data_IF_522227249213
#
_entry.id   IF_522227249213
#
_cell.length_a   1.000
_cell.length_b   1.000
_cell.length_c   1.000
_cell.angle_alpha   90.00
_cell.angle_beta   90.00
_cell.angle_gamma   90.00
#
_symmetry.space_group_name_H-M   'P 1'
#
loop_
_entity.id
_entity.type
_entity.pdbx_description
1 polymer ?
#
# COMPACT_ATOMS: atom_id res chain seq x y z
N UNK A 1 13.45 -1.64 -7.74
CA UNK A 1 12.26 -2.14 -8.47
C UNK A 1 10.99 -2.00 -8.38
N UNK A 2 11.07 -2.70 -7.45
CA UNK A 2 9.45 -3.09 -6.74
C UNK A 2 8.77 -1.93 -6.83
N UNK A 3 9.47 -0.66 -5.93
CA UNK A 3 9.20 0.25 -5.24
C UNK A 3 8.53 1.20 -6.67
N UNK A 4 9.14 1.54 -7.86
CA UNK A 4 8.64 1.91 -8.87
C UNK A 4 7.66 1.15 -9.50
N UNK A 5 7.26 -0.11 -9.70
CA UNK A 5 6.63 -1.24 -10.40
C UNK A 5 5.24 -0.69 -9.64
N UNK A 6 5.01 -0.70 -8.27
CA UNK A 6 3.86 -0.39 -7.45
C UNK A 6 3.26 0.98 -7.94
N UNK A 7 4.59 2.19 -7.78
CA UNK A 7 3.92 3.53 -7.89
C UNK A 7 3.16 3.18 -9.54
N UNK A 8 3.72 2.59 -10.49
CA UNK A 8 3.23 2.94 -11.94
C UNK A 8 2.13 2.05 -11.94
N UNK A 9 1.44 0.64 -10.92
CA UNK A 9 0.82 0.23 -11.00
C UNK A 9 -0.68 1.14 -10.44
N UNK A 10 -0.29 1.92 -9.65
CA UNK A 10 -1.37 2.40 -8.26
C UNK A 10 -1.53 4.00 -9.11
N UNK A 11 -0.78 4.67 -9.87
CA UNK A 11 -1.29 5.69 -10.73
C UNK A 11 -2.13 5.26 -11.97
N UNK A 12 -2.04 4.62 -12.27
CA UNK A 12 -3.13 3.60 -13.42
C UNK A 12 -4.61 3.30 -12.15
N UNK A 13 -4.87 2.96 -11.59
CA UNK A 13 -5.49 3.09 -10.59
C UNK A 13 -6.64 3.92 -10.28
N UNK A 14 -7.61 3.73 -10.84
CA UNK A 14 -8.85 4.93 -10.60
C UNK A 14 -8.45 6.28 -10.30
N UNK A 15 -7.32 6.77 -11.50
CA UNK A 15 -6.75 8.23 -11.53
C UNK A 15 -7.37 9.28 -11.00
N UNK A 16 -8.35 9.57 -11.11
CA UNK A 16 -9.30 10.18 -10.79
C UNK A 16 -10.30 10.20 -9.00
N UNK A 17 -9.75 9.37 -8.60
CA UNK A 17 -9.95 9.40 -7.47
C UNK A 17 -8.90 10.13 -6.27
N UNK A 18 -9.13 10.16 -5.24
CA UNK A 18 -8.33 10.73 -4.02
C UNK A 18 -7.03 9.55 -3.86
N UNK A 19 -6.13 10.06 -4.17
CA UNK A 19 -4.84 8.91 -3.97
C UNK A 19 -4.67 8.22 -2.53
N UNK A 20 -4.81 9.18 -1.71
CA UNK A 20 -5.01 8.70 0.02
C UNK A 20 -6.24 7.43 0.10
N UNK A 21 -7.32 7.91 -0.41
CA UNK A 21 -8.22 6.68 -0.53
C UNK A 21 -7.80 5.31 -0.96
N UNK A 22 -7.15 5.21 -1.97
CA UNK A 22 -6.62 4.26 -2.99
C UNK A 22 -6.04 3.52 -2.37
N UNK A 23 -4.88 4.32 -1.71
CA UNK A 23 -3.49 3.39 -0.93
C UNK A 23 -4.41 2.94 0.11
N UNK A 24 -5.10 3.63 0.81
CA UNK A 24 -6.20 3.52 2.26
C UNK A 24 -7.39 1.91 1.50
N UNK A 25 -7.73 2.47 0.81
CA UNK A 25 -8.33 0.59 0.54
C UNK A 25 -7.57 -0.23 -0.07
N UNK A 26 -6.58 -0.04 -0.89
CA UNK A 26 -5.60 -1.04 -1.10
C UNK A 26 -5.14 -1.88 0.48
N UNK A 27 -4.77 -0.94 1.14
CA UNK A 27 -4.17 -1.51 2.23
C UNK A 27 -5.19 -2.13 3.19
N UNK A 28 -5.97 -1.70 3.20
CA UNK A 28 -7.31 -2.37 4.07
C UNK A 28 -7.34 -3.81 3.32
N UNK A 29 -7.77 -3.63 2.30
CA UNK A 29 -8.14 -5.04 1.22
C UNK A 29 -7.21 -5.82 0.96
N UNK A 30 -6.04 -5.92 1.20
CA UNK A 30 -4.74 -6.52 1.44
C UNK A 30 -4.59 -7.09 2.87
N UNK A 31 -4.82 -6.24 3.70
CA UNK A 31 -5.08 -6.69 5.68
C UNK A 31 -5.78 -7.81 5.87
N UNK A 32 -7.40 -7.47 5.09
CA UNK A 32 -8.28 -8.30 5.05
C UNK A 32 -8.14 -9.68 4.40
N UNK A 33 -7.69 -9.71 3.20
CA UNK A 33 -7.39 -10.61 2.84
C UNK A 33 -6.49 -11.84 3.18
N UNK A 34 -4.97 -10.94 3.93
CA UNK A 34 -4.57 -12.04 4.63
C UNK A 34 -4.71 -12.51 6.01
N UNK A 35 -5.76 -11.43 6.65
CA UNK A 35 -6.76 -11.81 7.97
C UNK A 35 -7.35 -13.15 7.11
N UNK A 36 -8.83 -13.38 6.31
CA UNK A 36 -9.37 -14.21 5.95
C UNK A 36 -8.74 -15.45 5.74
N UNK A 37 -7.55 -15.28 4.60
CA UNK A 37 -6.88 -16.61 4.73
C UNK A 37 -6.50 -17.74 5.39
N UNK A 38 -7.12 -17.27 6.84
CA UNK A 38 -7.39 -18.35 7.89
C UNK A 38 -8.61 -17.84 9.11
N UNK A 39 -8.49 -16.86 8.91
CA UNK A 39 -9.75 -16.69 10.04
C UNK A 39 -11.21 -17.07 8.97
N UNK A 40 -11.51 -16.50 7.64
CA UNK A 40 -12.93 -16.68 7.43
C UNK A 40 -14.25 -15.98 7.67
N UNK A 41 -13.37 -14.67 8.35
CA UNK A 41 -14.44 -13.70 9.23
C UNK A 41 -15.18 -13.18 7.79
N UNK A 42 -16.82 -13.32 7.94
CA UNK A 42 -17.57 -12.74 7.11
C UNK A 42 -18.10 -10.77 7.06
N UNK A 43 -17.72 -10.89 8.23
CA UNK A 43 -17.66 -9.29 8.37
C UNK A 43 -16.43 -8.42 7.92
N UNK A 44 -15.49 -9.16 8.18
CA UNK A 44 -14.13 -8.78 7.53
C UNK A 44 -14.32 -8.81 6.00
N UNK A 45 -14.58 -10.02 5.46
CA UNK A 45 -15.12 -10.24 3.99
C UNK A 45 -16.26 -9.52 3.62
N UNK A 46 -17.32 -8.82 3.96
CA UNK A 46 -18.08 -7.76 3.61
C UNK A 46 -17.72 -6.22 3.57
N UNK A 47 -16.66 -6.14 4.59
CA UNK A 47 -15.72 -5.18 4.49
C UNK A 47 -15.06 -4.67 2.82
N UNK A 48 -14.03 -5.87 2.47
CA UNK A 48 -13.77 -5.87 1.74
C UNK A 48 -14.51 -5.82 0.41
N UNK A 49 -15.50 -6.46 0.57
CA UNK A 49 -16.32 -6.94 -0.86
C UNK A 49 -16.95 -5.14 -0.77
N UNK A 50 -16.89 -4.73 -0.17
CA UNK A 50 -17.68 -2.99 0.26
C UNK A 50 -16.53 -2.40 -0.21
N UNK A 51 -15.74 -2.11 0.09
CA UNK A 51 -14.48 -1.37 -0.70
C UNK A 51 -14.29 -1.75 -2.13
N UNK A 52 -14.16 -2.96 -2.77
CA UNK A 52 -13.13 -3.06 -4.13
C UNK A 52 -14.54 -2.95 -5.02
N UNK A 53 -15.80 -2.51 -4.64
CA UNK A 53 -16.92 -2.28 -5.11
C UNK A 53 -16.96 -1.16 -5.94
N UNK A 54 -16.04 -0.26 -5.29
CA UNK A 54 -15.54 1.30 -5.41
C UNK A 54 -15.25 1.58 -7.11
N UNK A 55 -14.13 -0.10 -7.65
CA UNK A 55 -13.69 0.13 -8.49
C UNK A 55 -14.10 -0.74 -9.71
N UNK A 56 -13.70 -0.51 -10.59
CA UNK A 56 -13.37 -1.29 -12.21
C UNK A 56 -13.26 -2.67 -11.76
N UNK A 57 -13.65 -3.64 -12.34
CA UNK A 57 -12.91 -5.18 -12.81
C UNK A 57 -11.73 -5.02 -12.35
N UNK A 58 -11.48 -3.86 -13.88
CA UNK A 58 -9.99 -4.07 -13.90
C UNK A 58 -9.21 -3.51 -12.98
N UNK A 59 -9.45 -2.20 -12.17
CA UNK A 59 -8.76 -1.59 -11.42
C UNK A 59 -8.67 -2.46 -10.26
N UNK A 60 -9.52 -3.53 -9.95
CA UNK A 60 -9.70 -4.33 -8.52
C UNK A 60 -8.77 -5.13 -8.79
N UNK A 61 -8.73 -6.02 -9.71
CA UNK A 61 -7.47 -6.95 -10.66
C UNK A 61 -6.14 -5.88 -10.40
N UNK A 62 -5.82 -4.77 -10.69
CA UNK A 62 -4.76 -4.51 -10.41
C UNK A 62 -4.17 -3.89 -8.77
N UNK A 63 -5.17 -3.60 -8.22
CA UNK A 63 -5.05 -3.59 -6.89
C UNK A 63 -4.80 -5.03 -6.06
N UNK A 64 -5.08 -5.99 -6.43
CA UNK A 64 -4.31 -7.45 -6.20
C UNK A 64 -2.76 -7.61 -6.71
N UNK A 65 -2.45 -6.99 -7.99
CA UNK A 65 -1.11 -7.04 -8.24
C UNK A 65 -0.29 -6.18 -7.15
N UNK A 66 -1.02 -4.82 -6.65
CA UNK A 66 -0.20 -4.32 -5.81
C UNK A 66 0.46 -4.95 -4.86
N UNK A 67 -0.22 -5.83 -3.93
CA UNK A 67 0.00 -6.92 -2.85
C UNK A 67 1.11 -7.77 -3.37
N UNK A 68 1.01 -8.55 -4.83
CA UNK A 68 2.26 -9.01 -5.28
C UNK A 68 3.70 -8.08 -5.08
N UNK A 69 3.58 -6.92 -5.75
CA UNK A 69 5.14 -5.75 -5.66
C UNK A 69 5.18 -5.66 -4.32
N UNK A 70 4.46 -5.53 -3.47
CA UNK A 70 5.39 -5.96 -1.59
C UNK A 70 5.38 -6.87 -1.40
N UNK A 71 4.97 -7.92 -1.52
CA UNK A 71 5.58 -8.74 -1.58
C UNK A 71 6.87 -9.48 -1.84
N UNK A 72 7.28 -8.86 -3.40
CA UNK A 72 8.26 -9.35 -4.31
C UNK A 72 9.14 -8.41 -3.44
N UNK A 73 8.85 -6.92 -3.29
CA UNK A 73 9.46 -5.94 -2.53
C UNK A 73 10.36 -5.99 -0.99
N UNK A 74 9.45 -7.04 -0.35
CA UNK A 74 9.80 -7.11 0.60
C UNK A 74 10.64 -8.52 0.72
N UNK A 75 10.73 -9.73 0.13
CA UNK A 75 11.08 -10.53 -0.17
C UNK A 75 12.92 -10.07 -0.76
N UNK A 76 12.74 -9.15 -1.55
CA UNK A 76 13.95 -8.78 -2.19
C UNK A 76 14.57 -8.46 -0.99
N UNK A 77 14.28 -7.72 -0.64
CA UNK A 77 15.04 -6.31 1.02
C UNK A 77 14.24 -6.33 2.37
N UNK A 78 14.06 -6.69 3.28
CA UNK A 78 13.43 -6.62 4.08
C UNK A 78 13.97 -5.33 4.85
N UNK A 79 13.20 -3.74 4.08
CA UNK A 79 13.16 -2.70 4.38
C UNK A 79 11.88 -2.12 4.72
N UNK A 80 12.02 -1.07 5.42
CA UNK A 80 10.67 -0.14 5.22
C UNK A 80 10.19 0.34 4.03
N UNK A 81 9.34 -0.94 3.32
CA UNK A 81 8.91 -0.47 1.97
C UNK A 81 7.67 0.36 1.90
N UNK A 82 6.86 0.10 2.87
CA UNK A 82 5.47 0.90 2.74
C UNK A 82 6.23 2.58 3.18
N UNK A 83 6.77 2.47 4.09
CA UNK A 83 7.23 4.23 4.24
C UNK A 83 8.06 4.50 3.03
N UNK A 84 8.80 3.65 2.34
CA UNK A 84 9.29 4.39 1.18
C UNK A 84 8.19 4.51 -0.22
N UNK A 85 7.02 3.85 0.18
CA UNK A 85 5.91 4.28 -0.99
C UNK A 85 4.71 5.19 -0.18
N UNK A 86 4.87 5.13 1.15
CA UNK A 86 4.40 6.58 1.68
C UNK A 86 5.10 7.93 1.22
N UNK A 87 6.14 7.90 1.15
CA UNK A 87 7.25 9.16 1.09
C UNK A 87 7.29 9.49 -0.89
N UNK A 88 7.51 8.31 -1.29
CA UNK A 88 7.18 8.35 -2.74
C UNK A 88 5.82 8.50 -3.50
N UNK A 89 4.79 8.35 -3.06
CA UNK A 89 3.59 8.79 -3.29
C UNK A 89 2.97 10.34 -2.86
N UNK A 90 4.06 10.57 -1.75
CA UNK A 90 3.39 11.74 -1.02
C UNK A 90 2.32 11.89 -0.43
N UNK A 91 1.90 10.87 0.15
CA UNK A 91 0.80 10.13 0.50
C UNK A 91 0.90 11.04 2.22
N UNK A 92 2.12 11.04 2.78
CA UNK A 92 2.45 11.96 4.26
C UNK A 92 1.19 13.12 4.67
N UNK A 93 0.71 12.86 5.89
CA UNK A 93 0.13 13.99 6.37
C UNK A 93 0.85 14.98 6.57
N UNK A 94 0.95 16.24 5.68
CA UNK A 94 1.80 17.22 6.11
C UNK A 94 1.25 17.82 7.13
N UNK A 95 -0.33 18.08 7.63
CA UNK A 95 -0.99 18.90 8.89
C UNK A 95 -1.03 18.08 9.76
N UNK A 96 -0.82 16.37 9.76
CA UNK A 96 -0.04 16.31 11.02
C UNK A 96 1.23 15.86 11.92
N UNK A 97 2.13 16.62 10.77
CA UNK A 97 3.34 17.14 11.38
C UNK A 97 4.53 15.43 11.27
N UNK A 98 3.79 14.69 10.22
CA UNK A 98 4.06 13.45 10.01
C UNK A 98 5.40 13.43 8.81
N UNK A 99 7.09 13.93 9.48
CA UNK A 99 7.40 14.31 8.92
C UNK A 99 8.74 12.75 8.46
N UNK A 100 9.29 12.34 7.28
CA UNK A 100 9.56 10.90 7.43
C UNK A 100 11.06 10.96 6.81
N UNK A 101 12.01 10.48 7.93
CA UNK A 101 13.37 10.46 8.04
C UNK A 101 13.80 9.66 7.19
N UNK A 102 14.45 9.78 6.08
CA UNK A 102 14.86 9.19 5.05
C UNK A 102 16.15 8.00 6.04
N UNK A 103 15.69 6.34 5.42
CA UNK A 103 16.67 5.14 5.91
C UNK A 103 17.43 5.56 6.06
N UNK A 104 18.60 6.13 5.20
CA UNK A 104 19.74 6.84 5.17
C UNK A 104 20.49 7.55 6.33
N UNK A 105 19.65 8.53 6.85
CA UNK A 105 19.90 9.30 7.86
C UNK A 105 19.72 8.63 9.04
N UNK A 106 18.62 7.73 9.17
CA UNK A 106 18.23 6.91 10.38
C UNK A 106 19.50 5.87 10.92
N UNK A 107 19.99 5.29 9.83
CA UNK A 107 20.91 4.41 9.86
C UNK A 107 22.43 5.05 9.79
N UNK A 108 22.56 6.14 9.13
CA UNK A 108 24.02 6.93 9.77
C UNK A 108 23.70 7.10 11.43
N UNK A 109 22.54 7.92 11.87
CA UNK A 109 22.42 8.25 13.22
C UNK A 109 22.69 6.77 14.32
N UNK A 110 21.97 5.68 14.01
CA UNK A 110 22.19 4.36 14.34
C UNK A 110 23.77 3.79 14.65
N UNK A 111 24.51 4.29 13.91
CA UNK A 111 26.07 3.94 14.25
C UNK A 111 27.15 4.84 14.45
N UNK A 112 26.37 5.93 14.69
CA UNK A 112 27.31 6.93 15.63
C UNK A 112 26.93 6.54 17.59
#
# INVERSE_FOLDING_TARGET
>A
PHIQEFVSVFNRIAPHENRWQVFSDFAHMAAAALYNAIHRDPTVEADYLRRVKRYSKEDAVQMSGLLAAVTDGLEFSPTDFLGQLLMTLELGNQYLGQYFTPYSVSYMMARM
#
